data_IF_108328925970
#
_entry.id   IF_108328925970
#
_cell.length_a   1.000
_cell.length_b   1.000
_cell.length_c   1.000
_cell.angle_alpha   90.00
_cell.angle_beta   90.00
_cell.angle_gamma   90.00
#
_symmetry.space_group_name_H-M   'P 1'
#
loop_
_entity.id
_entity.type
_entity.pdbx_description
1 polymer ?
#
# COMPACT_ATOMS: atom_id res chain seq x y z
N UNK A 1 6.18 4.07 -8.39
CA UNK A 1 5.67 4.64 -9.80
C UNK A 1 4.52 4.32 -9.92
N UNK A 2 3.21 3.77 -9.05
CA UNK A 2 1.73 4.02 -9.17
C UNK A 2 1.61 5.52 -8.73
N UNK A 3 2.05 5.71 -7.15
CA UNK A 3 1.32 6.98 -6.81
C UNK A 3 1.82 8.32 -8.02
N UNK A 4 3.12 8.31 -8.47
CA UNK A 4 3.26 9.59 -9.63
C UNK A 4 2.56 9.24 -10.93
N UNK A 5 2.66 8.16 -11.54
CA UNK A 5 1.84 8.23 -12.30
C UNK A 5 0.18 8.77 -11.90
N UNK A 6 -0.66 7.64 -11.22
CA UNK A 6 -1.72 8.11 -10.78
C UNK A 6 -2.20 9.17 -10.10
N UNK A 7 -1.10 9.58 -9.86
CA UNK A 7 -1.04 11.24 -9.31
C UNK A 7 -1.96 11.57 -8.10
N UNK A 8 -1.57 10.44 -7.21
CA UNK A 8 -2.33 10.40 -5.44
C UNK A 8 -1.00 9.83 -5.14
N UNK A 9 -1.29 10.27 -3.72
CA UNK A 9 -1.08 9.53 -2.90
C UNK A 9 -1.82 8.31 -1.87
N UNK A 10 -0.59 7.18 -1.89
CA UNK A 10 -1.16 5.58 -1.41
C UNK A 10 -1.02 5.42 0.18
N UNK A 11 -2.04 4.19 0.06
CA UNK A 11 -1.82 3.13 1.37
C UNK A 11 -1.20 2.12 0.64
N UNK A 12 -0.76 1.08 1.40
CA UNK A 12 0.16 0.15 0.52
C UNK A 12 0.35 -0.71 1.33
N UNK A 13 -0.50 -2.17 1.45
CA UNK A 13 -0.19 -3.22 1.80
C UNK A 13 0.75 -3.46 1.01
N UNK A 14 2.07 -4.61 1.58
CA UNK A 14 2.93 -5.61 0.89
C UNK A 14 3.63 -6.23 1.95
N UNK A 15 4.17 -7.85 1.78
CA UNK A 15 4.77 -8.23 2.68
C UNK A 15 5.79 -7.57 3.25
N UNK A 16 5.97 -7.47 4.62
CA UNK A 16 6.77 -6.40 5.54
C UNK A 16 7.44 -7.22 6.08
N UNK A 17 8.20 -8.24 5.86
CA UNK A 17 9.29 -9.65 6.63
C UNK A 17 10.28 -9.64 5.67
N UNK A 18 10.97 -8.99 5.19
CA UNK A 18 12.46 -9.19 4.10
C UNK A 18 13.35 -8.32 4.40
N UNK A 19 14.36 -8.83 4.07
CA UNK A 19 15.64 -8.08 4.36
C UNK A 19 15.36 -6.56 3.83
N UNK A 20 15.77 -5.46 4.01
CA UNK A 20 15.16 -3.92 4.08
C UNK A 20 14.10 -3.37 3.19
N UNK A 21 13.11 -3.80 3.84
CA UNK A 21 11.79 -3.59 3.78
C UNK A 21 11.85 -1.69 3.88
N UNK A 22 11.12 -1.27 2.38
CA UNK A 22 10.82 0.62 2.15
C UNK A 22 9.83 0.91 3.28
N UNK A 23 10.89 1.70 4.60
CA UNK A 23 9.76 2.54 5.06
C UNK A 23 8.56 3.43 4.52
N UNK A 24 7.56 4.28 4.88
CA UNK A 24 6.92 5.18 4.31
C UNK A 24 7.23 6.31 3.22
N UNK A 25 7.51 6.78 2.52
CA UNK A 25 7.65 7.58 1.49
C UNK A 25 7.32 8.92 1.36
N UNK A 26 7.62 9.59 2.23
CA UNK A 26 7.03 10.95 2.98
C UNK A 26 7.87 12.27 1.90
N UNK A 27 8.51 12.38 1.11
CA UNK A 27 9.69 13.47 0.88
C UNK A 27 9.14 13.99 -0.70
N UNK A 28 8.73 12.98 -1.29
CA UNK A 28 7.68 13.00 -2.77
C UNK A 28 6.70 13.45 -2.67
N UNK A 29 6.26 14.34 -3.95
CA UNK A 29 4.31 14.78 -3.86
C UNK A 29 3.39 14.18 -3.61
N UNK A 30 3.40 13.02 -4.24
CA UNK A 30 2.75 11.69 -3.23
C UNK A 30 3.49 10.72 -2.98
N UNK A 31 2.56 10.95 -1.24
CA UNK A 31 3.43 9.68 -0.19
C UNK A 31 2.69 8.49 -0.56
N UNK A 32 3.80 7.75 0.08
CA UNK A 32 3.70 6.16 -0.29
C UNK A 32 3.66 5.62 1.28
N UNK A 33 2.34 5.15 2.00
CA UNK A 33 2.04 4.96 3.46
C UNK A 33 2.05 3.50 3.16
N UNK A 34 2.92 3.21 4.90
CA UNK A 34 2.78 1.15 4.52
C UNK A 34 1.72 1.48 5.54
N UNK A 35 0.79 0.32 5.24
CA UNK A 35 -0.22 -0.31 5.79
C UNK A 35 0.94 -1.04 7.09
N UNK A 36 0.59 -0.83 8.40
CA UNK A 36 1.23 -1.85 9.42
C UNK A 36 0.24 -2.95 9.47
N UNK A 37 -0.54 -2.81 10.05
CA UNK A 37 -1.56 -3.80 10.61
C UNK A 37 -3.10 -3.44 9.77
N UNK A 38 -3.93 -4.65 9.65
CA UNK A 38 -4.95 -4.89 9.21
C UNK A 38 -5.79 -5.28 10.02
N UNK A 39 -7.36 -5.26 10.05
CA UNK A 39 -8.49 -6.16 10.39
C UNK A 39 -9.39 -7.04 8.85
N UNK A 40 -9.32 -7.69 9.21
CA UNK A 40 -10.40 -8.65 8.51
C UNK A 40 -10.95 -9.38 8.70
N UNK A 41 -12.60 -9.54 8.84
CA UNK A 41 -13.59 -9.98 9.02
C UNK A 41 -13.45 -10.14 10.75
N UNK A 42 -12.75 -9.36 11.85
CA UNK A 42 -12.80 -9.50 12.90
C UNK A 42 -10.87 -10.01 13.25
N UNK A 43 -10.37 -10.17 12.14
CA UNK A 43 -9.04 -11.14 12.56
C UNK A 43 -8.06 -9.95 11.88
N UNK A 44 -7.40 -9.48 13.47
CA UNK A 44 -6.13 -8.50 13.50
C UNK A 44 -4.65 -9.58 12.84
N UNK A 45 -4.06 -8.41 12.52
CA UNK A 45 -2.76 -9.43 11.77
C UNK A 45 -2.07 -8.11 11.05
N UNK A 46 -0.44 -8.27 11.16
CA UNK A 46 0.76 -7.46 10.87
C UNK A 46 0.70 -7.75 9.12
N UNK A 47 1.38 -6.80 8.75
CA UNK A 47 1.46 -6.85 7.10
C UNK A 47 2.42 -8.11 7.01
N UNK A 48 3.28 -8.19 8.17
CA UNK A 48 4.78 -9.32 7.75
C UNK A 48 4.00 -10.31 8.22
N UNK A 49 2.46 -10.48 7.81
CA UNK A 49 2.10 -11.91 7.98
C UNK A 49 0.89 -11.97 6.93
N UNK A 50 1.00 -10.78 6.04
CA UNK A 50 0.61 -11.25 4.90
C UNK A 50 1.48 -11.24 3.67
N UNK A 51 1.07 -11.90 2.69
CA UNK A 51 1.68 -11.89 1.24
C UNK A 51 0.82 -10.99 0.60
N UNK A 52 -0.08 -10.73 0.61
CA UNK A 52 -1.13 -9.82 -0.07
C UNK A 52 -0.30 -8.39 -0.59
N UNK A 53 -0.53 -7.92 -2.14
CA UNK A 53 0.30 -6.60 -3.04
C UNK A 53 -1.55 -6.38 -3.05
N UNK A 54 -1.24 -4.81 -2.94
CA UNK A 54 -2.44 -4.07 -2.72
C UNK A 54 -1.95 -2.57 -2.51
N UNK A 55 -2.17 -1.51 -3.73
CA UNK A 55 -2.78 0.07 -2.80
C UNK A 55 -4.11 0.39 -2.89
N UNK A 56 -4.32 1.33 -2.26
CA UNK A 56 -5.36 2.04 -2.24
C UNK A 56 -4.96 4.05 -2.13
N UNK A 57 -5.95 4.65 -2.86
CA UNK A 57 -5.88 6.18 -2.77
C UNK A 57 -5.56 6.21 -1.35
N UNK A 58 -5.35 7.31 -0.49
CA UNK A 58 -5.37 7.57 0.50
C UNK A 58 -6.79 8.83 0.53
N UNK A 59 -7.08 9.62 -0.86
CA UNK A 59 -8.16 10.68 -1.38
C UNK A 59 -9.42 9.56 -1.52
N UNK A 60 -10.26 9.96 -0.20
CA UNK A 60 -11.33 9.14 -0.81
C UNK A 60 -12.31 9.17 -1.83
N UNK A 61 -12.13 10.69 -2.77
CA UNK A 61 -13.01 11.12 -3.76
C UNK A 61 -12.30 10.65 -5.29
N UNK A 62 -10.70 10.22 -5.12
CA UNK A 62 -10.06 9.40 -5.79
C UNK A 62 -10.08 8.14 -5.68
N UNK A 63 -10.94 7.01 -5.86
CA UNK A 63 -11.26 5.62 -5.03
C UNK A 63 -10.61 4.79 -5.96
N UNK A 64 -8.93 4.81 -5.87
CA UNK A 64 -8.19 4.18 -6.31
C UNK A 64 -7.71 2.82 -5.74
N UNK A 65 -8.38 1.82 -6.48
CA UNK A 65 -7.61 0.40 -5.78
C UNK A 65 -6.58 -0.34 -7.06
N UNK A 66 -5.56 -0.34 -6.33
CA UNK A 66 -4.29 -1.34 -7.19
C UNK A 66 -4.01 -2.49 -6.53
N UNK A 67 -3.82 -3.86 -7.04
CA UNK A 67 -3.75 -5.13 -6.99
C UNK A 67 -2.22 -5.28 -7.91
N UNK A 68 -1.23 -6.00 -7.52
CA UNK A 68 -0.36 -6.43 -7.85
C UNK A 68 1.37 -7.37 -7.60
N UNK A 69 2.36 -7.20 -8.01
CA UNK A 69 2.79 -8.48 -8.17
C UNK A 69 4.40 -8.36 -6.97
N UNK A 70 4.57 -7.03 -7.19
CA UNK A 70 5.72 -6.85 -6.26
C UNK A 70 5.76 -6.45 -4.63
N UNK A 71 6.08 -6.60 -3.79
CA UNK A 71 6.40 -6.41 -2.42
C UNK A 71 7.05 -4.77 -2.19
N UNK A 72 7.18 -4.17 -1.12
CA UNK A 72 7.95 -3.06 -0.93
C UNK A 72 9.35 -3.10 -0.31
N UNK A 73 9.84 -3.44 -0.86
CA UNK A 73 11.72 -4.44 -0.27
C UNK A 73 12.72 -4.54 -1.40
N UNK A 74 13.63 -3.38 -0.91
CA UNK A 74 14.94 -3.30 -1.70
C UNK A 74 15.37 -4.70 -2.91
N UNK A 75 14.95 -6.22 -2.16
CA UNK A 75 15.70 -6.95 -2.70
C UNK A 75 14.55 -7.30 -4.14
N UNK A 76 13.27 -6.38 -4.04
CA UNK A 76 12.64 -7.03 -4.85
C UNK A 76 12.99 -5.62 -6.36
N UNK A 77 13.40 -4.86 -6.37
CA UNK A 77 13.71 -3.54 -7.32
C UNK A 77 14.44 -4.08 -8.51
N UNK A 78 15.34 -5.40 -8.41
CA UNK A 78 15.63 -6.46 -9.41
C UNK A 78 14.82 -7.17 -10.38
N UNK A 79 13.68 -7.51 -9.07
CA UNK A 79 12.39 -7.84 -10.04
C UNK A 79 10.96 -7.71 -11.22
N UNK A 80 11.13 -8.52 -12.20
CA UNK A 80 9.58 -7.95 -12.56
C UNK A 80 8.27 -7.95 -12.32
N UNK A 81 7.46 -7.47 -12.19
CA UNK A 81 5.96 -7.28 -12.26
C UNK A 81 5.43 -5.88 -12.48
N UNK A 82 3.92 -6.42 -12.27
CA UNK A 82 2.86 -5.46 -12.74
C UNK A 82 2.04 -4.75 -11.51
N UNK A 83 1.38 -3.81 -12.40
CA UNK A 83 0.04 -3.98 -11.46
C UNK A 83 -1.40 -3.47 -12.05
N UNK A 84 -2.51 -4.03 -11.63
CA UNK A 84 -3.83 -3.09 -12.48
C UNK A 84 -4.73 -2.54 -11.05
N UNK A 85 -4.79 -1.15 -11.72
CA UNK A 85 -5.69 -0.50 -11.10
C UNK A 85 -6.79 -0.53 -11.75
N UNK A 86 -7.68 0.18 -10.58
CA UNK A 86 -8.99 0.19 -11.04
C UNK A 86 -9.76 1.84 -9.94
N UNK A 87 -10.74 2.83 -10.63
CA UNK A 87 -11.09 3.52 -10.31
C UNK A 87 -12.74 3.01 -9.40
N UNK A 88 -13.06 2.27 -8.42
CA UNK A 88 -14.04 1.93 -7.95
C UNK A 88 -14.27 2.13 -6.34
N UNK A 89 -15.04 2.89 -6.40
CA UNK A 89 -16.26 3.36 -4.64
C UNK A 89 -15.81 2.05 -3.69
N UNK A 90 -16.69 0.98 -4.20
CA UNK A 90 -17.28 -0.50 -3.63
C UNK A 90 -16.20 -1.11 -2.88
N UNK A 91 -14.74 -1.49 -3.66
CA UNK A 91 -13.91 -1.82 -3.72
C UNK A 91 -12.68 -1.39 -2.81
N UNK A 92 -12.64 0.11 -3.01
CA UNK A 92 -11.58 0.61 -2.10
C UNK A 92 -12.35 1.05 -0.90
N UNK A 93 -13.81 1.37 -0.77
CA UNK A 93 -14.30 1.12 0.70
C UNK A 93 -14.02 0.06 1.32
N UNK A 94 -14.08 -1.03 0.50
CA UNK A 94 -13.91 -2.22 0.99
C UNK A 94 -12.64 -2.71 1.53
N UNK A 95 -11.58 -2.03 0.85
CA UNK A 95 -10.25 -2.67 1.39
C UNK A 95 -9.85 -1.42 2.29
N UNK A 96 -10.01 0.11 2.15
CA UNK A 96 -9.74 0.55 3.11
C UNK A 96 -10.10 0.65 4.81
N UNK A 97 -11.57 0.07 4.88
CA UNK A 97 -12.30 -0.42 5.88
C UNK A 97 -11.65 -1.39 6.74
N UNK A 98 -10.19 -2.40 5.86
CA UNK A 98 -9.63 -3.23 6.80
C UNK A 98 -8.32 -2.60 7.42
N UNK A 99 -7.77 -1.74 7.32
CA UNK A 99 -7.35 -0.71 7.87
C UNK A 99 -7.37 -0.13 9.18
N UNK A 100 -6.09 -0.54 9.70
CA UNK A 100 -5.74 -0.42 11.31
C UNK A 100 -4.83 0.23 11.50
N UNK A 101 -3.72 0.25 11.62
CA UNK A 101 -2.54 1.10 11.68
C UNK A 101 -1.92 1.15 10.09
N UNK A 102 -1.35 2.71 10.40
CA UNK A 102 -0.36 3.09 8.83
C UNK A 102 0.66 3.61 9.53
N UNK A 103 1.86 3.64 9.17
CA UNK A 103 3.29 3.66 9.58
C UNK A 103 3.49 5.08 9.21
N UNK A 104 3.89 5.89 10.51
CA UNK A 104 3.74 7.79 10.62
C UNK A 104 4.31 7.88 8.81
N UNK A 105 4.32 8.95 8.48
CA UNK A 105 5.02 9.70 7.44
C UNK A 105 6.37 10.58 8.41
N UNK A 106 7.67 10.05 8.42
CA UNK A 106 8.38 10.61 8.66
C UNK A 106 9.16 11.51 7.35
N UNK A 107 9.28 13.37 7.67
CA UNK A 107 9.94 14.09 7.08
C UNK A 107 11.19 14.05 8.17
N UNK A 108 12.29 13.91 7.69
CA UNK A 108 13.80 14.12 7.72
C UNK A 108 14.59 15.28 7.41
#
# INVERSE_FOLDING_TARGET
>A
MVAPEMKTSLFTETWMNGPNDFDSECSSKYTVNNIESLNVDGNQFKNSKDHSKWAISVDEKEPLLCIGDINRQKSQMKRGGGTVCILNDRLWGLYNKTIVNVQPCQIN
#
